data_IF_830138559981
#
_entry.id   IF_830138559981
#
_cell.length_a   1.000
_cell.length_b   1.000
_cell.length_c   1.000
_cell.angle_alpha   90.00
_cell.angle_beta   90.00
_cell.angle_gamma   90.00
#
_symmetry.space_group_name_H-M   'P 1'
#
loop_
_entity.id
_entity.type
_entity.pdbx_description
1 polymer ?
#
# COMPACT_ATOMS: atom_id res chain seq x y z
N UNK A 1 12.23 -13.11 1.61
CA UNK A 1 12.10 -11.51 2.40
C UNK A 1 11.62 -10.10 1.51
N UNK A 2 11.30 -8.83 2.51
CA UNK A 2 10.64 -7.75 1.72
C UNK A 2 11.85 -6.92 0.80
N UNK A 3 11.77 -6.68 -0.42
CA UNK A 3 13.12 -5.90 -1.06
C UNK A 3 14.08 -6.70 -1.75
N UNK A 4 13.56 -7.74 -1.95
CA UNK A 4 14.47 -8.93 -3.11
C UNK A 4 14.16 -8.52 -4.53
N UNK A 5 13.19 -7.53 -4.73
CA UNK A 5 12.84 -7.54 -6.04
C UNK A 5 11.40 -8.24 -6.55
N UNK A 6 10.70 -8.84 -5.95
CA UNK A 6 9.50 -9.44 -6.20
C UNK A 6 8.58 -8.82 -7.16
N UNK A 7 8.17 -7.88 -6.71
CA UNK A 7 7.26 -6.67 -7.63
C UNK A 7 7.95 -6.08 -8.91
N UNK A 8 8.98 -5.90 -8.88
CA UNK A 8 9.46 -5.96 -10.37
C UNK A 8 9.83 -7.34 -11.09
N UNK A 9 9.77 -8.23 -10.64
CA UNK A 9 10.00 -9.43 -11.83
C UNK A 9 8.62 -10.07 -11.82
N UNK A 10 7.23 -9.35 -10.93
CA UNK A 10 5.78 -9.91 -11.12
C UNK A 10 5.74 -8.69 -12.55
N UNK A 11 5.89 -7.69 -12.49
CA UNK A 11 5.80 -6.54 -13.43
C UNK A 11 6.24 -7.03 -14.53
N UNK A 12 7.71 -7.39 -14.51
CA UNK A 12 8.24 -7.72 -15.91
C UNK A 12 7.75 -9.08 -16.25
N UNK A 13 6.86 -10.10 -16.16
CA UNK A 13 6.45 -10.85 -16.62
C UNK A 13 4.99 -10.18 -16.89
N UNK A 14 4.25 -9.47 -16.68
CA UNK A 14 3.49 -8.87 -16.90
C UNK A 14 3.38 -8.21 -18.51
N UNK A 15 4.31 -7.40 -18.16
CA UNK A 15 4.64 -6.58 -19.30
C UNK A 15 5.45 -7.36 -20.49
N UNK A 16 5.85 -8.28 -20.04
CA UNK A 16 6.68 -9.32 -21.54
C UNK A 16 5.22 -10.55 -21.87
N UNK A 17 3.76 -10.11 -21.00
CA UNK A 17 3.27 -11.29 -21.52
C UNK A 17 2.46 -10.00 -22.52
N UNK A 18 2.23 -8.64 -22.11
CA UNK A 18 1.56 -7.83 -22.56
C UNK A 18 2.25 -7.71 -24.22
N UNK A 19 3.44 -7.45 -24.40
CA UNK A 19 4.06 -7.92 -25.61
C UNK A 19 4.12 -8.54 -26.07
N UNK A 20 4.08 -9.58 -25.61
CA UNK A 20 4.01 -11.19 -26.43
C UNK A 20 2.51 -11.28 -26.82
N UNK A 21 1.54 -10.54 -26.76
CA UNK A 21 -0.29 -10.56 -26.81
C UNK A 21 -0.44 -11.40 -26.30
N UNK A 22 0.00 -12.47 -25.06
CA UNK A 22 -0.41 -13.56 -24.54
C UNK A 22 -2.08 -13.05 -23.40
N UNK A 23 -3.37 -13.25 -23.98
CA UNK A 23 -4.22 -13.26 -22.87
C UNK A 23 -4.11 -12.98 -21.65
N UNK A 24 -3.76 -11.97 -20.86
CA UNK A 24 -3.26 -12.04 -19.37
C UNK A 24 -4.03 -10.65 -18.67
N UNK A 25 -4.31 -10.96 -17.42
CA UNK A 25 -4.34 -10.26 -16.27
C UNK A 25 -3.84 -9.95 -15.19
N UNK A 26 -3.90 -9.07 -14.60
CA UNK A 26 -3.03 -8.77 -13.26
C UNK A 26 -3.65 -8.01 -12.01
N UNK A 27 -3.34 -8.33 -10.95
CA UNK A 27 -4.08 -8.15 -9.50
C UNK A 27 -2.77 -8.03 -8.75
N UNK A 28 -2.23 -6.86 -8.27
CA UNK A 28 -1.59 -6.75 -7.40
C UNK A 28 -1.62 -6.16 -5.97
N UNK A 29 -1.50 -7.01 -5.18
CA UNK A 29 -1.87 -6.97 -3.40
C UNK A 29 -1.30 -5.69 -3.36
N UNK A 30 -1.89 -4.96 -2.18
CA UNK A 30 -0.96 -3.63 -1.22
C UNK A 30 -1.68 -3.48 0.35
N UNK A 31 -1.39 -4.32 0.80
CA UNK A 31 -1.75 -4.04 2.26
C UNK A 31 -2.07 -2.38 2.48
N UNK A 32 -2.78 -1.95 2.97
CA UNK A 32 -3.70 -0.64 3.68
C UNK A 32 -3.79 0.45 2.05
N UNK A 33 -4.07 -0.34 1.08
CA UNK A 33 -4.28 0.74 -0.05
C UNK A 33 -6.19 -0.04 -0.70
N UNK A 34 -6.79 -0.03 0.63
CA UNK A 34 -8.44 -0.37 0.71
C UNK A 34 -8.31 -1.34 -0.88
N UNK A 35 -9.57 -1.18 -1.57
CA UNK A 35 -10.01 -2.04 -2.58
C UNK A 35 -8.76 -3.37 -3.54
N UNK A 36 -7.27 -2.96 -3.11
CA UNK A 36 -5.94 -3.70 -3.37
C UNK A 36 -5.40 -4.35 -2.26
N UNK A 37 -5.53 -4.00 -1.08
CA UNK A 37 -5.53 -4.78 0.61
C UNK A 37 -6.27 -5.95 0.79
N UNK A 38 -7.60 -5.99 0.12
CA UNK A 38 -8.97 -6.62 0.20
C UNK A 38 -9.16 -7.49 -1.31
N UNK A 39 -9.28 -9.10 -1.06
CA UNK A 39 -9.61 -9.89 -1.95
C UNK A 39 -10.60 -9.70 -2.72
N UNK A 40 -11.92 -8.53 -2.16
CA UNK A 40 -13.17 -8.65 -2.43
C UNK A 40 -13.13 -8.23 -4.08
N UNK A 41 -12.48 -7.30 -4.56
CA UNK A 41 -11.79 -7.07 -6.22
C UNK A 41 -10.93 -8.08 -6.65
N UNK A 42 -11.16 -9.13 -6.30
CA UNK A 42 -9.74 -10.05 -7.00
C UNK A 42 -9.74 -10.47 -8.58
N UNK A 43 -11.10 -11.52 -8.21
CA UNK A 43 -11.49 -12.09 -9.28
C UNK A 43 -12.35 -11.32 -10.52
N UNK A 44 -13.02 -10.36 -10.03
CA UNK A 44 -13.85 -9.72 -10.73
C UNK A 44 -13.45 -8.80 -11.63
N UNK A 45 -12.06 -8.22 -10.87
CA UNK A 45 -11.06 -7.19 -11.43
C UNK A 45 -10.48 -8.49 -12.92
N UNK A 46 -10.15 -9.32 -12.19
CA UNK A 46 -9.28 -10.10 -13.62
C UNK A 46 -10.35 -10.80 -14.29
N UNK A 47 -11.47 -10.60 -14.08
CA UNK A 47 -12.21 -11.07 -15.13
C UNK A 47 -12.99 -10.26 -16.20
N UNK A 48 -12.70 -8.78 -15.52
CA UNK A 48 -13.12 -7.64 -16.51
C UNK A 48 -11.66 -7.41 -17.40
N UNK A 49 -10.24 -7.80 -16.93
CA UNK A 49 -9.58 -7.58 -18.02
C UNK A 49 -9.07 -8.49 -18.95
N UNK A 50 -9.60 -10.16 -18.61
CA UNK A 50 -9.71 -10.96 -19.48
C UNK A 50 -10.24 -10.82 -20.42
N UNK A 51 -11.94 -10.62 -20.26
CA UNK A 51 -13.15 -10.18 -20.96
C UNK A 51 -12.77 -9.61 -22.23
N UNK A 52 -11.75 -8.27 -21.90
CA UNK A 52 -11.32 -7.37 -23.03
C UNK A 52 -10.39 -7.54 -24.14
N UNK A 53 -9.59 -8.74 -23.65
CA UNK A 53 -8.95 -9.74 -24.55
C UNK A 53 -9.17 -10.52 -25.35
N UNK A 54 -9.98 -11.70 -24.54
CA UNK A 54 -10.81 -13.06 -24.79
C UNK A 54 -12.36 -12.61 -25.35
N UNK A 55 -12.57 -12.09 -26.49
CA UNK A 55 -14.25 -11.75 -26.27
C UNK A 55 -14.87 -12.98 -26.46
N UNK A 56 -14.88 -14.19 -26.28
CA UNK A 56 -15.99 -15.21 -26.66
C UNK A 56 -15.99 -15.25 -24.82
N UNK A 57 -14.99 -14.78 -23.94
CA UNK A 57 -15.98 -14.91 -22.63
C UNK A 57 -17.04 -14.16 -22.03
N UNK A 58 -17.49 -12.71 -22.99
CA UNK A 58 -18.15 -11.92 -23.08
C UNK A 58 -19.35 -12.83 -23.14
N UNK A 59 -19.93 -12.99 -23.57
CA UNK A 59 -21.51 -13.41 -23.64
C UNK A 59 -22.06 -14.60 -22.48
N UNK A 60 -20.64 -15.77 -21.98
CA UNK A 60 -20.73 -16.30 -20.74
C UNK A 60 -20.68 -15.96 -19.76
N UNK A 61 -19.92 -14.87 -19.46
CA UNK A 61 -19.77 -13.67 -18.20
C UNK A 61 -21.07 -13.17 -17.96
N UNK A 62 -21.53 -12.44 -19.17
CA UNK A 62 -22.75 -11.48 -19.31
C UNK A 62 -23.83 -12.35 -18.73
N UNK A 63 -23.85 -13.98 -18.89
CA UNK A 63 -25.28 -14.37 -18.97
C UNK A 63 -24.78 -15.17 -17.30
N UNK A 64 -23.85 -15.29 -16.74
CA UNK A 64 -23.38 -15.71 -15.47
C UNK A 64 -23.73 -13.95 -14.32
N UNK A 65 -24.01 -13.48 -15.20
CA UNK A 65 -24.16 -11.76 -14.21
C UNK A 65 -25.27 -11.64 -14.14
N UNK A 66 -26.56 -11.73 -15.52
CA UNK A 66 -27.71 -11.76 -15.24
C UNK A 66 -28.71 -13.02 -14.84
N UNK A 67 -28.27 -13.68 -14.40
CA UNK A 67 -28.72 -14.85 -13.92
C UNK A 67 -28.90 -14.81 -12.08
N UNK A 68 -27.02 -14.39 -12.00
CA UNK A 68 -27.47 -13.93 -10.45
C UNK A 68 -26.61 -12.71 -10.00
N UNK A 69 -27.21 -11.05 -10.20
CA UNK A 69 -26.65 -10.01 -10.25
C UNK A 69 -25.67 -10.00 -8.70
N UNK A 70 -25.89 -10.87 -7.62
CA UNK A 70 -25.39 -10.70 -6.53
C UNK A 70 -24.22 -11.10 -6.83
N UNK A 71 -23.36 -12.00 -7.73
CA UNK A 71 -22.57 -12.95 -7.85
C UNK A 71 -21.02 -12.05 -7.61
N UNK A 72 -21.37 -10.88 -7.78
CA UNK A 72 -19.60 -10.20 -7.20
C UNK A 72 -19.80 -10.26 -5.89
N UNK A 73 -20.55 -10.27 -5.47
CA UNK A 73 -20.56 -10.11 -3.76
C UNK A 73 -20.49 -11.23 -3.03
N UNK A 74 -20.51 -12.65 -3.51
CA UNK A 74 -20.15 -13.84 -3.20
C UNK A 74 -19.34 -13.99 -2.57
N UNK A 75 -19.06 -14.94 -1.87
CA UNK A 75 -17.22 -15.92 -1.82
C UNK A 75 -16.61 -15.65 -2.71
N UNK A 76 -15.18 -15.53 -2.57
CA UNK A 76 -14.23 -16.21 -3.38
C UNK A 76 -14.14 -17.25 -3.98
N UNK A 77 -14.76 -18.53 -3.58
CA UNK A 77 -14.88 -19.97 -4.39
C UNK A 77 -16.34 -20.07 -5.17
N UNK A 78 -17.38 -18.92 -4.80
CA UNK A 78 -18.44 -19.08 -5.77
C UNK A 78 -18.32 -18.34 -7.48
N UNK A 79 -17.56 -16.97 -7.05
CA UNK A 79 -16.71 -16.08 -7.59
C UNK A 79 -15.89 -16.89 -8.72
N UNK A 80 -14.57 -17.70 -8.23
CA UNK A 80 -13.56 -18.31 -8.98
C UNK A 80 -14.62 -19.32 -10.07
N UNK A 81 -15.40 -20.24 -9.20
CA UNK A 81 -16.05 -21.55 -9.83
C UNK A 81 -16.95 -20.99 -10.95
N UNK A 82 -18.44 -19.99 -10.85
CA UNK A 82 -18.50 -18.89 -11.93
C UNK A 82 -18.52 -18.17 -12.95
N UNK A 83 -17.99 -17.33 -12.18
CA UNK A 83 -17.27 -15.93 -13.04
C UNK A 83 -15.71 -16.53 -13.66
N UNK A 84 -15.49 -17.39 -13.42
CA UNK A 84 -13.63 -17.73 -14.46
C UNK A 84 -14.00 -18.73 -15.13
N UNK A 85 -14.34 -20.17 -13.52
CA UNK A 85 -13.73 -21.62 -14.44
C UNK A 85 -15.09 -21.72 -15.61
N UNK A 86 -16.26 -21.66 -15.04
CA UNK A 86 -17.52 -21.80 -15.30
C UNK A 86 -17.47 -21.53 -17.47
N UNK A 87 -17.05 -19.55 -17.47
CA UNK A 87 -16.82 -19.49 -18.26
C UNK A 87 -15.86 -19.79 -19.56
N UNK A 88 -14.61 -20.34 -18.84
CA UNK A 88 -13.37 -20.32 -19.53
C UNK A 88 -13.90 -22.25 -20.20
N UNK A 89 -14.86 -22.97 -19.99
CA UNK A 89 -14.93 -24.16 -20.02
C UNK A 89 -15.55 -24.19 -21.07
N UNK A 90 -16.84 -23.46 -20.96
CA UNK A 90 -17.83 -22.98 -21.99
C UNK A 90 -17.46 -22.79 -23.48
N UNK A 91 -16.42 -21.88 -23.20
CA UNK A 91 -15.67 -21.58 -24.64
C UNK A 91 -15.51 -22.62 -24.93
N UNK A 92 -15.61 -22.57 -26.51
CA UNK A 92 -14.82 -23.39 -27.44
C UNK A 92 -13.87 -22.40 -27.82
N UNK A 93 -12.93 -22.41 -27.96
CA UNK A 93 -11.63 -21.49 -28.33
C UNK A 93 -10.79 -22.50 -29.22
N UNK A 94 -9.54 -21.87 -29.88
CA UNK A 94 -8.55 -23.09 -30.28
C UNK A 94 -7.59 -23.59 -29.06
N UNK A 95 -7.58 -24.73 -29.40
CA UNK A 95 -7.56 -25.87 -28.67
C UNK A 95 -6.23 -25.20 -27.48
N UNK A 96 -6.35 -25.22 -26.23
CA UNK A 96 -5.30 -25.09 -24.96
C UNK A 96 -4.37 -24.34 -25.60
N UNK A 97 -4.72 -22.39 -25.71
CA UNK A 97 -4.05 -21.02 -25.32
C UNK A 97 -3.90 -20.70 -23.87
N UNK A 98 -2.63 -20.10 -24.09
CA UNK A 98 -2.45 -19.93 -22.33
C UNK A 98 -2.78 -18.79 -22.27
N UNK A 99 -3.94 -18.89 -21.09
CA UNK A 99 -3.99 -17.44 -20.34
C UNK A 99 -3.41 -17.45 -19.18
N UNK A 100 -2.68 -15.96 -18.96
CA UNK A 100 -1.83 -16.16 -17.50
C UNK A 100 -2.47 -14.63 -16.60
N UNK A 101 -2.19 -15.29 -15.57
CA UNK A 101 -3.24 -14.06 -14.01
C UNK A 101 -1.55 -13.98 -13.34
N UNK A 102 -1.07 -12.66 -13.29
CA UNK A 102 0.02 -12.57 -12.75
C UNK A 102 -0.49 -11.88 -11.29
N UNK A 103 -0.21 -12.47 -10.18
CA UNK A 103 -0.49 -11.39 -8.79
C UNK A 103 0.84 -11.36 -8.19
N UNK A 104 0.97 -9.77 -7.90
CA UNK A 104 1.74 -9.94 -6.94
C UNK A 104 1.58 -9.72 -5.76
N UNK A 105 2.55 -10.06 -4.49
CA UNK A 105 2.61 -9.76 -3.13
C UNK A 105 1.54 -10.35 -2.35
N UNK A 106 1.09 -11.33 -2.96
CA UNK A 106 -0.28 -12.42 -2.31
C UNK A 106 -0.47 -11.66 -0.40
N UNK A 107 0.68 -12.08 -0.23
CA UNK A 107 1.30 -11.51 1.53
C UNK A 107 0.40 -10.34 1.81
N UNK A 108 0.31 -9.48 0.65
CA UNK A 108 -0.40 -7.84 1.49
C UNK A 108 -2.07 -8.24 1.16
N UNK A 109 -2.65 -9.59 1.07
CA UNK A 109 -3.79 -9.25 1.56
C UNK A 109 -4.18 -8.99 3.21
N UNK A 110 -5.19 -8.25 2.86
CA UNK A 110 -5.35 -7.86 4.37
C UNK A 110 -5.99 -8.92 5.87
N UNK A 111 -6.40 -10.08 4.66
CA UNK A 111 -7.21 -11.38 5.44
C UNK A 111 -6.37 -12.63 5.37
N UNK A 112 -5.95 -12.85 6.15
CA UNK A 112 -5.05 -14.20 6.40
C UNK A 112 -5.89 -15.28 5.39
N UNK A 113 -6.88 -15.02 6.04
CA UNK A 113 -7.56 -16.65 5.60
C UNK A 113 -8.51 -16.39 3.81
N UNK A 114 -8.35 -15.34 3.43
CA UNK A 114 -8.50 -14.68 2.51
C UNK A 114 -7.52 -14.87 1.03
N UNK A 115 -6.35 -14.97 1.54
CA UNK A 115 -5.11 -15.55 1.13
C UNK A 115 -4.90 -16.95 0.96
N UNK A 116 -5.28 -17.42 1.96
CA UNK A 116 -5.00 -19.04 1.89
C UNK A 116 -6.01 -19.68 1.02
N UNK A 117 -7.52 -19.20 1.27
CA UNK A 117 -8.50 -19.35 0.25
C UNK A 117 -8.14 -19.36 -1.59
N UNK A 118 -7.38 -17.89 -1.55
CA UNK A 118 -6.95 -17.85 -2.97
C UNK A 118 -6.02 -19.02 -3.14
N UNK A 119 -5.16 -19.29 -2.50
CA UNK A 119 -3.79 -20.29 -2.79
C UNK A 119 -4.78 -21.88 -3.03
N UNK A 120 -5.82 -21.89 -2.33
CA UNK A 120 -6.38 -23.28 -2.92
C UNK A 120 -7.42 -23.21 -4.18
N UNK A 121 -7.62 -21.83 -4.43
CA UNK A 121 -8.57 -21.79 -5.54
C UNK A 121 -7.94 -21.46 -6.99
N UNK A 122 -6.70 -21.04 -6.89
CA UNK A 122 -5.35 -20.56 -8.07
C UNK A 122 -4.89 -22.13 -8.11
N UNK A 123 -4.63 -22.76 -7.46
CA UNK A 123 -4.40 -24.08 -7.62
C UNK A 123 -5.49 -25.44 -8.15
N UNK A 124 -6.55 -24.75 -8.38
CA UNK A 124 -7.52 -25.32 -9.66
C UNK A 124 -7.43 -25.12 -10.95
N UNK A 125 -6.35 -24.38 -11.03
CA UNK A 125 -6.10 -23.63 -12.74
C UNK A 125 -6.66 -24.50 -13.89
N UNK A 126 -5.90 -26.31 -13.43
CA UNK A 126 -6.27 -26.98 -14.15
C UNK A 126 -7.44 -27.56 -14.74
N UNK A 127 -8.54 -27.25 -13.94
CA UNK A 127 -9.72 -27.88 -14.15
C UNK A 127 -10.38 -27.16 -15.68
N UNK A 128 -9.88 -25.97 -15.55
CA UNK A 128 -9.93 -25.39 -16.94
C UNK A 128 -9.72 -25.74 -18.09
N UNK A 129 -11.08 -26.70 -19.30
CA UNK A 129 -10.53 -27.69 -20.18
C UNK A 129 -10.22 -26.58 -21.64
N UNK A 130 -10.40 -25.69 -21.99
CA UNK A 130 -11.06 -24.89 -22.98
C UNK A 130 -9.39 -24.30 -23.48
N UNK A 131 -8.75 -23.52 -21.70
CA UNK A 131 -7.77 -22.88 -21.84
C UNK A 131 -6.78 -23.57 -20.91
N UNK A 132 -5.36 -22.57 -21.31
CA UNK A 132 -4.11 -23.39 -20.00
C UNK A 132 -3.98 -22.34 -19.17
N UNK A 133 -5.29 -22.19 -18.39
CA UNK A 133 -4.99 -21.23 -17.24
C UNK A 133 -4.01 -21.37 -16.30
N UNK A 134 -3.16 -20.37 -16.03
CA UNK A 134 -1.74 -20.38 -15.64
C UNK A 134 -1.54 -19.09 -14.35
N UNK A 135 -1.08 -19.42 -13.40
CA UNK A 135 -1.08 -18.13 -12.24
C UNK A 135 0.34 -17.75 -11.86
N UNK A 136 0.79 -16.96 -12.31
CA UNK A 136 2.73 -16.61 -11.52
C UNK A 136 2.25 -15.63 -10.38
N UNK A 137 2.39 -16.18 -9.06
CA UNK A 137 1.74 -15.59 -7.66
C UNK A 137 3.12 -15.37 -7.20
N UNK A 138 3.40 -13.69 -6.79
CA UNK A 138 4.80 -13.71 -5.63
C UNK A 138 4.07 -13.23 -3.98
N UNK A 139 4.86 -13.53 -3.04
CA UNK A 139 4.57 -13.79 -1.92
C UNK A 139 5.41 -13.97 -1.16
N UNK A 140 5.48 -13.34 0.47
CA UNK A 140 6.35 -13.35 1.41
C UNK A 140 6.03 -14.59 1.92
N UNK A 141 7.03 -15.66 2.55
CA UNK A 141 6.96 -16.63 3.10
C UNK A 141 6.47 -16.83 4.66
N UNK A 142 5.26 -16.05 4.78
CA UNK A 142 4.36 -15.93 6.15
C UNK A 142 3.94 -17.09 6.51
N UNK A 143 3.87 -17.24 7.68
CA UNK A 143 3.23 -18.59 7.86
C UNK A 143 1.70 -19.49 7.30
N UNK A 144 0.60 -18.29 6.64
CA UNK A 144 -0.68 -18.76 6.11
C UNK A 144 -0.63 -19.06 4.99
N UNK A 145 0.32 -18.00 4.32
CA UNK A 145 0.91 -18.50 3.33
C UNK A 145 1.68 -19.61 2.37
N UNK A 146 3.05 -20.37 3.85
CA UNK A 146 3.96 -21.47 3.60
C UNK A 146 2.39 -22.20 3.62
N UNK A 147 1.64 -22.51 4.84
CA UNK A 147 1.10 -23.89 5.11
C UNK A 147 0.14 -24.11 3.63
N UNK A 148 -0.83 -22.70 3.14
CA UNK A 148 -1.71 -23.13 2.39
C UNK A 148 -1.04 -23.34 0.80
N UNK A 149 0.53 -23.38 0.38
CA UNK A 149 1.03 -23.78 -0.54
C UNK A 149 1.52 -25.25 -0.14
N UNK A 150 2.00 -25.56 1.15
CA UNK A 150 2.09 -26.79 1.42
C UNK A 150 0.94 -27.91 1.14
N UNK A 151 -0.57 -27.55 1.49
CA UNK A 151 -1.59 -28.49 1.39
C UNK A 151 -1.84 -28.45 -0.29
N UNK A 152 -0.83 -27.73 -0.90
CA UNK A 152 -1.50 -27.96 -2.53
C UNK A 152 -0.09 -28.42 -3.02
N UNK A 153 0.99 -29.02 -2.56
CA UNK A 153 2.05 -29.62 -2.99
C UNK A 153 1.54 -30.69 -4.35
N UNK A 154 2.08 -29.87 -5.50
CA UNK A 154 2.70 -30.75 -6.34
C UNK A 154 1.95 -30.25 -7.54
N UNK A 155 0.97 -28.83 -7.01
CA UNK A 155 0.48 -28.55 -8.10
C UNK A 155 1.16 -27.28 -8.83
N UNK A 156 1.96 -26.60 -7.99
CA UNK A 156 2.63 -25.20 -8.13
C UNK A 156 4.33 -25.89 -8.32
N UNK A 157 4.80 -24.36 -8.92
CA UNK A 157 6.44 -24.61 -8.87
C UNK A 157 7.12 -23.48 -8.15
N UNK A 158 7.87 -23.36 -7.28
CA UNK A 158 8.54 -22.27 -6.59
C UNK A 158 9.54 -21.50 -6.94
N UNK A 159 10.06 -20.58 -7.02
CA UNK A 159 11.32 -19.99 -6.67
C UNK A 159 11.56 -19.32 -5.81
N UNK A 160 12.44 -19.79 -4.77
CA UNK A 160 13.39 -19.19 -3.25
C UNK A 160 13.97 -18.25 -3.77
N UNK A 161 13.74 -16.45 -4.03
CA UNK A 161 14.58 -15.87 -3.75
C UNK A 161 16.04 -15.63 -3.17
N UNK A 162 15.65 -16.28 -1.96
CA UNK A 162 16.68 -16.29 -1.04
C UNK A 162 17.56 -17.49 -0.82
N UNK A 163 17.22 -18.36 -1.80
CA UNK A 163 18.26 -19.68 -1.88
C UNK A 163 18.74 -19.21 -3.24
N UNK A 164 18.86 -17.81 -4.20
CA UNK A 164 19.92 -17.75 -5.27
C UNK A 164 21.30 -17.24 -4.63
N UNK A 165 22.17 -18.34 -5.10
CA UNK A 165 23.32 -17.63 -4.96
C UNK A 165 23.26 -16.20 -4.89
N UNK A 166 24.55 -15.86 -3.52
CA UNK A 166 25.01 -14.46 -3.26
C UNK A 166 25.51 -13.94 -4.84
N UNK A 167 26.30 -14.85 -5.06
CA UNK A 167 27.30 -14.12 -6.44
C UNK A 167 26.36 -14.04 -8.19
N UNK A 168 25.54 -14.43 -8.20
CA UNK A 168 24.48 -14.35 -9.06
C UNK A 168 23.54 -12.60 -8.73
N UNK A 169 23.18 -12.74 -7.33
CA UNK A 169 22.18 -11.71 -6.86
C UNK A 169 23.65 -10.46 -6.80
N UNK A 170 24.77 -10.39 -6.70
CA UNK A 170 25.81 -9.39 -6.69
C UNK A 170 25.97 -8.98 -8.08
N UNK A 171 26.30 -9.92 -9.16
CA UNK A 171 26.42 -9.13 -10.21
C UNK A 171 25.17 -8.51 -10.76
N UNK A 172 23.30 -8.94 -10.51
CA UNK A 172 22.89 -8.54 -10.87
C UNK A 172 22.24 -6.76 -10.24
N UNK A 173 23.08 -6.76 -8.70
CA UNK A 173 22.77 -5.60 -8.32
C UNK A 173 23.94 -4.87 -8.76
N UNK A 174 25.20 -5.16 -9.27
CA UNK A 174 26.04 -4.64 -9.56
C UNK A 174 25.94 -3.95 -11.08
N UNK A 175 25.17 -4.55 -11.99
CA UNK A 175 24.84 -4.28 -12.94
C UNK A 175 23.87 -3.37 -13.24
N UNK A 176 23.15 -3.24 -11.94
CA UNK A 176 22.10 -2.22 -11.79
C UNK A 176 22.65 -0.88 -11.03
N UNK A 177 23.45 -1.25 -10.29
CA UNK A 177 23.90 -0.27 -9.37
C UNK A 177 25.13 0.52 -10.97
N UNK A 178 25.70 -0.03 -11.73
CA UNK A 178 26.63 0.92 -12.53
C UNK A 178 25.81 1.60 -13.98
N UNK A 179 24.55 0.97 -13.88
CA UNK A 179 23.12 1.91 -14.87
C UNK A 179 22.58 3.11 -14.04
N UNK A 180 22.18 2.45 -13.30
CA UNK A 180 21.71 3.88 -12.41
C UNK A 180 22.89 4.94 -11.87
N UNK A 181 23.55 4.29 -11.11
CA UNK A 181 24.68 5.72 -10.90
C UNK A 181 25.30 6.25 -12.38
N UNK A 182 25.63 5.69 -13.32
CA UNK A 182 25.73 6.43 -14.52
C UNK A 182 25.06 7.52 -15.16
N UNK A 183 23.27 7.07 -15.23
CA UNK A 183 22.14 8.17 -15.24
C UNK A 183 22.69 9.53 -14.14
N UNK A 184 22.60 9.08 -13.45
CA UNK A 184 22.92 10.29 -11.82
C UNK A 184 23.53 11.12 -12.23
N UNK A 185 25.08 10.43 -12.62
CA UNK A 185 26.11 11.23 -13.17
C UNK A 185 26.11 12.22 -14.54
N UNK A 186 25.05 11.57 -15.42
CA UNK A 186 24.93 12.19 -16.44
C UNK A 186 24.23 13.33 -16.61
N UNK A 187 23.02 13.16 -15.35
CA UNK A 187 21.47 13.82 -14.95
C UNK A 187 22.49 15.01 -14.58
N UNK A 188 23.74 14.68 -13.33
CA UNK A 188 23.97 15.92 -12.86
C UNK A 188 25.16 16.63 -13.47
N UNK A 189 25.64 16.08 -14.29
CA UNK A 189 26.58 16.93 -15.35
C UNK A 189 25.82 17.83 -16.42
N UNK A 190 24.68 17.47 -16.70
CA UNK A 190 23.41 18.31 -17.63
C UNK A 190 23.08 19.10 -16.75
N UNK A 191 22.90 19.56 -15.35
CA UNK A 191 22.16 20.54 -14.76
C UNK A 191 22.88 21.39 -14.20
N UNK A 192 24.37 21.15 -13.68
CA UNK A 192 25.15 21.96 -12.44
C UNK A 192 26.52 22.35 -14.03
N UNK A 193 26.65 23.68 -13.94
CA UNK A 193 27.33 24.40 -14.97
C UNK A 193 28.85 24.30 -14.04
N UNK A 194 29.79 24.13 -14.70
CA UNK A 194 30.46 24.16 -13.34
C UNK A 194 31.29 23.00 -12.58
N UNK A 195 30.92 22.34 -12.53
CA UNK A 195 31.05 21.06 -12.05
C UNK A 195 30.61 19.94 -12.99
N UNK A 196 31.69 18.59 -12.93
CA UNK A 196 31.57 17.81 -13.74
C UNK A 196 32.16 16.59 -13.09
N UNK A 197 31.47 15.35 -12.57
CA UNK A 197 31.79 14.22 -11.98
C UNK A 197 32.68 13.37 -13.34
N UNK A 198 33.81 12.77 -12.87
CA UNK A 198 34.65 12.23 -13.99
C UNK A 198 33.51 10.90 -14.74
N UNK A 199 34.27 10.21 -15.68
CA UNK A 199 33.48 9.10 -16.14
C UNK A 199 33.70 8.00 -15.25
N UNK A 200 34.80 8.24 -14.53
CA UNK A 200 35.48 6.82 -13.91
C UNK A 200 34.71 6.65 -12.56
N UNK A 201 33.40 7.60 -12.35
CA UNK A 201 32.42 7.55 -11.10
C UNK A 201 31.74 6.70 -11.35
N UNK A 202 31.11 5.58 -9.90
CA UNK A 202 31.91 5.76 -9.09
C UNK A 202 33.46 4.60 -9.24
N UNK A 203 34.28 4.87 -8.33
CA UNK A 203 35.45 4.20 -8.30
C UNK A 203 34.98 2.96 -8.46
N UNK A 204 35.67 1.63 -8.71
CA UNK A 204 35.51 0.04 -8.47
C UNK A 204 34.94 -0.28 -7.14
N UNK A 205 36.07 0.44 -6.13
CA UNK A 205 36.37 0.17 -4.88
C UNK A 205 34.79 0.23 -4.40
N UNK A 206 33.83 1.92 -4.66
CA UNK A 206 33.28 2.53 -4.35
C UNK A 206 31.87 1.50 -4.43
N UNK A 207 32.26 1.23 -6.21
CA UNK A 207 30.71 0.40 -6.55
C UNK A 207 30.97 -1.05 -5.88
N UNK A 208 31.41 -1.71 -5.79
CA UNK A 208 31.85 -2.89 -5.01
C UNK A 208 31.46 -2.44 -3.60
N UNK A 209 31.45 -1.73 -2.26
CA UNK A 209 31.00 -1.45 -1.30
C UNK A 209 29.99 -1.28 -1.25
N UNK A 210 28.96 -0.78 -2.83
CA UNK A 210 27.89 -0.58 -2.72
C UNK A 210 27.47 -1.66 -3.43
N UNK A 211 27.61 -2.25 -3.26
CA UNK A 211 27.41 -4.09 -3.78
C UNK A 211 27.49 -5.30 -2.53
N UNK A 212 28.44 -4.83 -1.86
CA UNK A 212 28.02 -5.60 -0.33
C UNK A 212 27.03 -5.12 0.17
N UNK A 213 27.00 -3.65 0.44
CA UNK A 213 26.02 -3.34 1.60
C UNK A 213 24.52 -3.53 1.10
N UNK A 214 24.47 -4.00 -0.33
CA UNK A 214 23.37 -4.25 -1.01
C UNK A 214 22.79 -5.48 -0.97
N UNK A 215 23.51 -6.88 -1.48
CA UNK A 215 23.38 -8.12 -1.21
C UNK A 215 22.85 -8.25 0.09
N UNK A 216 21.57 -9.33 0.10
CA UNK A 216 21.25 -9.82 -0.95
C UNK A 216 19.83 -9.00 -1.03
N UNK A 217 19.76 -7.77 -0.81
CA UNK A 217 18.45 -6.84 -0.79
C UNK A 217 18.73 -6.03 -1.61
N UNK A 218 18.25 -6.16 -2.73
CA UNK A 218 17.74 -4.92 -3.77
C UNK A 218 17.02 -3.72 -3.72
N UNK A 219 16.22 -3.84 -2.39
CA UNK A 219 15.96 -2.47 -2.11
C UNK A 219 17.08 -1.31 -1.68
N UNK A 220 18.07 -1.51 -1.00
CA UNK A 220 19.23 -0.88 -0.79
C UNK A 220 19.98 -0.12 -1.99
N UNK A 221 20.32 -1.09 -2.49
CA UNK A 221 20.78 -0.49 -4.28
C UNK A 221 19.56 0.44 -4.79
N UNK A 222 18.49 0.46 -4.95
CA UNK A 222 17.39 1.28 -5.38
C UNK A 222 17.41 2.52 -4.62
N UNK A 223 17.36 2.53 -3.72
CA UNK A 223 17.36 3.25 -2.38
C UNK A 223 18.23 4.45 -2.10
N UNK A 224 19.93 3.97 -2.08
CA UNK A 224 20.83 4.20 -2.17
C UNK A 224 21.22 5.12 -3.51
N UNK A 225 21.08 4.67 -4.96
CA UNK A 225 20.73 5.28 -6.42
C UNK A 225 19.84 6.66 -5.71
N UNK A 226 18.50 6.21 -5.73
CA UNK A 226 17.71 7.63 -5.06
C UNK A 226 18.79 8.70 -4.07
N UNK A 227 18.75 8.08 -3.14
CA UNK A 227 19.74 8.95 -2.23
C UNK A 227 20.75 9.95 -2.61
N UNK A 228 21.42 9.09 -3.89
CA UNK A 228 22.49 9.64 -4.53
C UNK A 228 22.21 10.31 -5.47
N UNK A 229 21.22 10.15 -5.94
CA UNK A 229 20.38 11.59 -7.25
C UNK A 229 19.72 12.60 -6.58
N UNK A 230 19.84 12.47 -5.57
CA UNK A 230 18.86 13.41 -5.11
C UNK A 230 18.99 15.06 -5.14
N UNK A 231 19.11 15.80 -6.12
CA UNK A 231 19.66 17.12 -6.16
C UNK A 231 19.17 17.95 -4.97
N UNK A 232 18.57 17.78 -4.09
CA UNK A 232 17.78 18.79 -3.18
C UNK A 232 18.55 17.99 -2.15
N UNK A 233 19.25 17.22 -1.71
CA UNK A 233 20.10 16.93 -0.59
C UNK A 233 21.53 17.25 -0.88
N UNK A 234 22.31 17.33 -1.70
CA UNK A 234 23.15 17.79 -2.55
C UNK A 234 24.26 17.16 -3.77
N UNK A 235 25.24 17.53 -3.87
CA UNK A 235 25.80 16.91 -4.69
C UNK A 235 26.00 14.91 -4.93
N UNK A 236 26.07 14.02 -5.75
CA UNK A 236 25.77 12.84 -5.41
C UNK A 236 27.09 12.22 -5.34
N UNK A 237 28.71 12.67 -5.38
CA UNK A 237 29.97 12.02 -4.91
C UNK A 237 29.49 12.39 -3.14
N UNK A 238 29.26 13.38 -2.68
CA UNK A 238 28.77 13.85 -1.72
C UNK A 238 27.96 12.55 -0.50
N UNK A 239 27.21 12.26 -1.65
CA UNK A 239 26.42 12.06 -1.35
C UNK A 239 26.45 10.23 -0.82
N UNK A 240 27.61 10.05 -1.75
CA UNK A 240 27.85 8.50 -2.17
C UNK A 240 29.05 8.25 -0.58
N UNK A 241 29.87 9.34 -0.89
CA UNK A 241 30.58 9.48 0.89
C UNK A 241 30.23 9.26 1.75
N UNK A 242 28.87 10.18 2.33
CA UNK A 242 28.11 9.67 3.43
C UNK A 242 27.27 8.65 3.46
N UNK A 243 27.40 7.75 2.34
CA UNK A 243 26.67 6.56 2.70
C UNK A 243 27.71 5.24 2.95
N UNK A 244 28.55 6.11 1.93
CA UNK A 244 30.31 4.94 2.29
C UNK A 244 30.62 4.80 3.68
N UNK A 245 30.73 5.82 4.47
CA UNK A 245 30.56 6.64 6.13
C UNK A 245 29.94 5.85 6.93
N UNK A 246 28.77 5.05 6.88
CA UNK A 246 27.67 4.55 7.36
C UNK A 246 27.90 2.85 7.72
N UNK A 247 28.78 2.25 6.50
CA UNK A 247 29.17 1.23 6.18
C UNK A 247 30.45 0.45 7.65
N UNK A 248 30.71 1.81 7.92
CA UNK A 248 31.96 2.08 8.80
C UNK A 248 31.17 1.48 10.30
N UNK A 249 30.14 1.84 11.00
CA UNK A 249 29.73 1.84 12.19
C UNK A 249 28.86 0.36 12.72
N UNK A 250 28.94 -0.85 11.46
CA UNK A 250 29.05 -2.66 12.60
C UNK A 250 27.68 -2.49 12.74
N UNK A 251 27.73 -3.46 12.82
CA UNK A 251 26.97 -4.51 13.77
C UNK A 251 25.17 -3.90 13.65
N UNK A 252 24.72 -3.66 12.04
CA UNK A 252 23.26 -3.18 12.34
C UNK A 252 22.12 -3.88 11.20
N UNK A 253 21.22 -4.29 11.67
CA UNK A 253 20.67 -5.29 10.66
C UNK A 253 20.80 -4.28 8.82
N UNK A 254 19.90 -5.02 8.21
CA UNK A 254 20.66 -4.37 6.63
C UNK A 254 19.23 -3.42 6.29
N UNK A 255 18.32 -3.39 6.92
CA UNK A 255 17.03 -2.51 6.80
C UNK A 255 17.65 -1.20 7.56
N UNK A 256 18.40 -1.31 8.52
CA UNK A 256 18.83 0.10 9.20
C UNK A 256 19.91 0.36 8.46
N UNK A 257 21.23 -0.14 7.47
CA UNK A 257 22.29 -0.01 6.32
C UNK A 257 21.72 0.96 5.36
N UNK A 258 19.88 0.47 5.37
CA UNK A 258 19.52 1.16 3.81
C UNK A 258 18.49 2.43 3.88
N UNK A 259 17.59 2.33 5.14
CA UNK A 259 17.12 3.93 5.90
C UNK A 259 17.89 4.73 6.52
N UNK A 260 18.90 4.77 7.36
CA UNK A 260 19.15 5.36 8.66
C UNK A 260 20.17 5.94 8.41
N UNK A 261 21.31 6.26 7.46
CA UNK A 261 21.93 7.23 6.14
C UNK A 261 21.01 8.35 5.38
N UNK A 262 19.89 7.97 5.51
CA UNK A 262 18.57 8.88 4.72
C UNK A 262 18.36 9.54 5.87
N UNK A 263 17.43 8.94 7.11
CA UNK A 263 16.98 9.34 8.22
C UNK A 263 17.65 10.16 9.15
N UNK A 264 18.94 9.66 8.94
CA UNK A 264 19.71 10.72 10.32
C UNK A 264 20.25 11.61 9.82
N UNK A 265 19.76 12.26 8.37
CA UNK A 265 20.30 13.64 7.30
C UNK A 265 19.21 14.41 8.25
N UNK A 266 17.78 14.36 8.37
CA UNK A 266 17.16 15.01 9.09
C UNK A 266 17.62 15.47 10.30
N UNK A 267 18.49 14.83 11.43
CA UNK A 267 19.35 15.20 12.94
C UNK A 267 20.39 16.16 12.08
N UNK A 268 20.78 16.28 11.24
CA UNK A 268 22.05 17.05 10.93
C UNK A 268 21.96 18.18 11.12
N UNK A 269 20.92 19.08 10.72
CA UNK A 269 20.50 20.31 11.35
C UNK A 269 19.72 20.70 12.40
N UNK A 270 20.31 19.78 13.52
CA UNK A 270 19.72 20.00 15.06
C UNK A 270 20.96 20.45 15.90
N UNK A 271 20.52 21.66 16.32
CA UNK A 271 21.85 22.70 16.96
C UNK A 271 21.82 22.16 18.46
N UNK A 272 20.89 21.60 18.84
CA UNK A 272 20.59 21.28 20.41
C UNK A 272 19.22 19.73 20.25
N UNK A 273 19.41 19.31 21.44
CA UNK A 273 18.46 17.65 21.81
C UNK A 273 17.31 18.20 21.39
N UNK A 274 17.07 19.51 22.16
CA UNK A 274 15.78 19.44 21.64
C UNK A 274 15.11 19.71 20.57
N UNK A 275 15.91 20.26 19.52
CA UNK A 275 15.75 20.37 17.97
C UNK A 275 15.48 18.75 17.54
N UNK A 276 16.64 18.07 18.22
CA UNK A 276 16.45 17.00 17.91
C UNK A 276 15.23 15.91 18.06
N UNK A 277 14.52 16.38 19.11
CA UNK A 277 13.43 15.62 19.88
C UNK A 277 12.28 16.24 18.84
N UNK A 278 12.22 17.57 18.89
CA UNK A 278 11.15 18.31 17.64
C UNK A 278 11.00 17.59 16.26
N UNK A 279 12.19 17.10 15.92
CA UNK A 279 12.49 16.67 15.06
C UNK A 279 11.83 14.62 14.73
N UNK A 280 12.06 13.98 15.81
CA UNK A 280 11.74 13.13 16.06
C UNK A 280 9.96 13.07 15.86
N UNK A 281 9.52 14.08 17.09
CA UNK A 281 8.59 14.16 17.14
C UNK A 281 7.61 14.30 15.90
N UNK A 282 7.96 15.45 14.73
CA UNK A 282 6.87 15.37 13.74
C UNK A 282 7.51 14.50 12.75
N UNK A 283 8.19 13.89 12.67
CA UNK A 283 8.31 12.46 12.18
C UNK A 283 7.83 11.68 12.88
N UNK A 284 7.35 11.02 13.86
CA UNK A 284 6.54 10.22 14.44
C UNK A 284 5.11 10.41 14.23
N UNK A 285 4.90 11.86 14.15
CA UNK A 285 3.37 12.58 14.06
C UNK A 285 2.98 12.11 12.27
N UNK A 286 4.06 12.85 11.68
CA UNK A 286 3.72 12.83 9.94
C UNK A 286 3.82 11.40 9.26
N UNK A 287 5.20 11.16 9.42
CA UNK A 287 5.64 9.84 8.37
C UNK A 287 5.07 8.58 9.23
N UNK A 288 4.74 8.50 10.42
CA UNK A 288 3.61 7.63 11.18
C UNK A 288 2.65 7.46 11.10
N UNK A 289 1.85 8.83 10.86
CA UNK A 289 0.70 8.65 9.76
C UNK A 289 0.75 8.19 8.95
N UNK A 290 1.55 8.59 7.61
CA UNK A 290 2.03 8.18 6.29
C UNK A 290 1.97 6.51 6.28
N UNK A 291 2.81 5.55 7.03
CA UNK A 291 2.79 4.31 7.32
C UNK A 291 1.74 3.73 7.59
N UNK A 292 0.82 4.21 8.29
CA UNK A 292 -0.45 3.61 9.37
C UNK A 292 -2.47 4.13 8.54
N UNK A 293 -1.92 4.94 7.22
CA UNK A 293 -3.16 5.36 7.10
C UNK A 293 -3.85 3.78 6.28
N UNK A 294 -4.74 3.38 6.15
CA UNK A 294 -5.41 2.55 5.87
C UNK A 294 -5.51 2.83 4.09
N UNK A 295 -5.67 3.75 3.53
CA UNK A 295 -5.86 4.40 2.29
C UNK A 295 -4.64 5.60 2.51
N UNK A 296 -3.70 5.30 1.46
CA UNK A 296 -2.81 6.73 1.40
C UNK A 296 -3.94 7.75 0.76
N UNK A 297 -2.83 9.07 1.70
CA UNK A 297 -3.88 10.78 1.32
C UNK A 297 -2.84 11.55 0.49
N UNK A 298 -3.37 12.55 -0.57
CA UNK A 298 -3.03 13.63 -0.99
C UNK A 298 -1.65 14.21 0.38
N UNK A 299 -0.80 14.95 -0.14
CA UNK A 299 -0.47 15.79 1.00
C UNK A 299 -1.18 17.16 1.14
N UNK A 300 -2.22 17.03 0.36
CA UNK A 300 -3.51 18.40 0.81
C UNK A 300 -4.48 17.45 2.24
N UNK A 301 -4.52 16.14 2.01
CA UNK A 301 -5.89 15.75 2.44
C UNK A 301 -5.28 14.83 4.07
N UNK A 302 -3.93 14.66 3.50
CA UNK A 302 -2.99 14.68 4.98
C UNK A 302 -2.93 15.45 5.97
N UNK A 303 -2.53 17.06 5.20
CA UNK A 303 -2.29 18.16 5.87
C UNK A 303 -3.76 18.37 7.01
N UNK A 304 -4.94 18.56 6.29
CA UNK A 304 -5.97 18.84 6.69
C UNK A 304 -6.25 17.84 7.74
N UNK A 305 -6.64 16.37 7.46
CA UNK A 305 -6.65 15.53 8.68
C UNK A 305 -5.85 15.48 9.59
N UNK A 306 -4.36 16.26 10.06
CA UNK A 306 -4.01 16.38 10.52
C UNK A 306 -3.66 17.62 11.26
N UNK A 307 -4.84 18.58 11.02
CA UNK A 307 -4.91 19.97 11.73
C UNK A 307 -3.62 20.56 11.18
N UNK A 308 -2.68 20.55 10.30
CA UNK A 308 -1.68 20.93 9.92
C UNK A 308 -1.38 21.80 8.31
N UNK A 309 -0.63 22.63 8.24
CA UNK A 309 -1.02 23.40 7.18
C UNK A 309 -0.27 22.77 5.59
N UNK A 310 -0.80 22.81 4.69
CA UNK A 310 -0.18 22.12 3.42
C UNK A 310 1.35 22.49 3.09
N UNK A 311 1.90 23.69 3.44
CA UNK A 311 3.72 24.39 3.65
C UNK A 311 4.00 23.33 4.48
N UNK A 312 3.45 23.32 5.96
CA UNK A 312 4.13 22.24 7.08
C UNK A 312 4.29 20.87 6.40
N UNK A 313 3.33 20.57 5.88
CA UNK A 313 3.57 18.90 5.46
C UNK A 313 4.63 18.75 4.45
N UNK A 314 4.52 19.55 3.31
CA UNK A 314 5.76 19.78 1.74
C UNK A 314 6.72 20.07 2.55
N UNK A 315 6.99 20.81 3.51
CA UNK A 315 8.48 21.32 3.46
C UNK A 315 8.96 20.07 4.10
N UNK A 316 8.25 19.36 4.96
CA UNK A 316 8.62 18.31 6.15
C UNK A 316 8.97 16.90 5.08
N UNK A 317 8.16 16.40 4.36
CA UNK A 317 8.56 15.56 3.01
C UNK A 317 9.40 15.78 2.24
N UNK A 318 9.67 16.96 2.27
CA UNK A 318 10.75 17.33 0.50
C UNK A 318 12.09 16.71 1.29
N UNK A 319 12.74 15.96 2.00
CA UNK A 319 13.46 15.26 2.10
C UNK A 319 13.78 13.80 2.50
N UNK A 320 12.32 13.60 2.00
CA UNK A 320 12.07 11.63 2.35
C UNK A 320 11.75 11.35 0.80
N UNK A 321 12.31 12.17 -0.03
CA UNK A 321 12.30 11.41 -1.44
C UNK A 321 12.80 10.36 -1.83
N UNK A 322 13.59 10.00 -0.98
CA UNK A 322 14.35 8.39 -1.49
C UNK A 322 13.38 7.33 -0.31
N UNK A 323 12.62 7.67 0.77
CA UNK A 323 11.88 6.47 0.92
C UNK A 323 10.60 6.61 0.64
N UNK A 324 9.84 7.94 0.43
CA UNK A 324 8.64 8.35 0.24
C UNK A 324 7.72 8.54 -1.17
N UNK A 325 7.10 7.54 -1.93
CA UNK A 325 6.87 8.30 -3.07
C UNK A 325 5.75 9.63 -2.80
N UNK A 326 7.09 11.03 -3.19
CA UNK A 326 6.08 12.07 -2.96
C UNK A 326 6.18 13.02 -4.62
N UNK A 327 4.65 13.02 -4.99
CA UNK A 327 4.68 13.71 -6.37
C UNK A 327 4.57 15.15 -6.32
N UNK A 328 4.89 15.54 -7.71
CA UNK A 328 4.85 17.24 -7.57
C UNK A 328 2.99 17.48 -7.43
N UNK A 329 1.82 16.65 -8.27
CA UNK A 329 0.62 17.05 -8.28
C UNK A 329 0.10 16.57 -6.30
N UNK A 330 -0.44 17.78 -5.79
CA UNK A 330 -0.67 17.45 -4.81
C UNK A 330 -2.50 16.59 -4.59
N UNK A 331 -2.48 16.01 -5.58
CA UNK A 331 -3.87 15.07 -5.48
C UNK A 331 -3.30 14.35 -5.66
N UNK A 332 -1.84 13.48 -5.90
CA UNK A 332 -1.62 12.13 -5.68
C UNK A 332 -1.15 11.87 -4.24
N UNK A 333 -1.47 10.82 -3.79
CA UNK A 333 -1.53 10.33 -2.48
C UNK A 333 0.36 9.93 -2.33
N UNK A 334 0.81 10.28 -1.27
CA UNK A 334 2.26 9.92 -0.43
C UNK A 334 1.95 8.63 0.20
N UNK A 335 2.90 8.14 -0.05
CA UNK A 335 3.32 6.55 0.35
C UNK A 335 4.61 6.53 0.87
N UNK A 336 5.13 5.03 1.37
CA UNK A 336 6.11 4.15 1.49
C UNK A 336 6.84 3.54 -0.24
N UNK A 337 7.69 4.01 -0.69
CA UNK A 337 8.55 3.20 -1.85
C UNK A 337 8.27 1.85 -1.92
N UNK A 338 8.29 1.15 -0.61
CA UNK A 338 8.14 -0.30 -0.41
C UNK A 338 7.86 -0.43 0.77
N UNK A 339 7.51 -1.32 1.19
CA UNK A 339 6.92 -1.87 2.67
C UNK A 339 7.79 -2.09 3.37
N UNK A 340 8.96 -2.25 2.94
CA UNK A 340 10.36 -2.41 4.14
C UNK A 340 10.59 -1.10 4.93
N UNK A 341 10.06 -0.43 4.05
CA UNK A 341 9.99 0.96 5.20
C UNK A 341 8.94 1.05 6.28
N UNK A 342 8.08 0.79 6.34
CA UNK A 342 6.91 0.76 7.12
C UNK A 342 7.44 -0.47 7.96
N UNK A 343 7.68 -1.95 7.06
CA UNK A 343 8.23 -2.77 8.76
C UNK A 343 9.48 -2.53 9.09
N UNK A 344 10.39 -1.55 8.83
CA UNK A 344 11.93 -0.86 9.63
C UNK A 344 10.85 0.17 10.66
N UNK A 345 10.18 1.12 10.26
CA UNK A 345 10.29 2.54 10.97
C UNK A 345 9.30 1.63 12.81
N UNK A 346 8.74 0.22 12.08
CA UNK A 346 7.31 -0.10 12.92
C UNK A 346 7.56 -1.50 13.52
N UNK A 347 8.17 -2.06 13.40
CA UNK A 347 8.89 -3.87 13.65
C UNK A 347 10.10 -3.57 14.79
N UNK A 348 10.72 -2.14 14.33
CA UNK A 348 12.02 -2.24 15.36
C UNK A 348 12.42 -0.96 16.48
N UNK A 349 12.14 -1.35 17.03
CA UNK A 349 12.46 -0.17 18.47
C UNK A 349 13.81 0.19 19.11
N UNK A 350 14.41 -0.56 18.13
CA UNK A 350 15.97 -0.03 18.46
C UNK A 350 16.76 1.23 17.98
N UNK A 351 16.00 2.15 17.40
CA UNK A 351 15.95 3.12 16.70
C UNK A 351 15.51 4.13 16.87
N UNK A 352 16.00 5.58 16.99
CA UNK A 352 15.21 6.59 17.15
C UNK A 352 14.19 7.21 16.64
N UNK A 353 14.10 6.56 15.23
CA UNK A 353 12.77 7.08 14.31
C UNK A 353 11.56 5.85 14.23
N UNK A 354 11.78 5.16 15.24
CA UNK A 354 10.67 3.46 15.40
C UNK A 354 9.16 4.50 16.09
N UNK A 355 8.14 4.02 15.09
CA UNK A 355 6.81 4.39 15.80
C UNK A 355 6.17 3.46 15.99
N UNK A 356 5.48 3.64 17.48
CA UNK A 356 4.28 2.78 17.67
C UNK A 356 3.35 3.14 16.97
N UNK A 357 2.75 1.76 16.89
CA UNK A 357 1.57 1.56 15.94
C UNK A 357 0.43 2.09 16.67
N UNK A 358 0.59 1.55 17.80
CA UNK A 358 -1.10 2.17 18.81
C UNK A 358 -0.90 3.39 19.33
N UNK A 359 -0.09 4.17 19.13
CA UNK A 359 0.07 5.65 19.39
C UNK A 359 0.05 6.39 18.47
N UNK A 360 0.25 6.10 17.63
CA UNK A 360 0.00 6.59 15.98
C UNK A 360 -1.56 5.89 15.52
N UNK A 361 -2.09 5.06 15.47
CA UNK A 361 -3.58 4.79 15.50
C UNK A 361 -3.99 5.54 16.24
N UNK A 362 -4.13 5.48 17.34
CA UNK A 362 -5.16 6.33 19.12
C UNK A 362 -4.64 8.18 18.31
N UNK A 363 -3.96 8.57 17.93
CA UNK A 363 -3.62 10.06 17.61
C UNK A 363 -4.53 9.97 15.75
N UNK A 364 -4.03 8.83 14.75
CA UNK A 364 -5.64 9.18 13.78
C UNK A 364 -6.99 8.93 13.79
N UNK A 365 -7.11 8.27 14.82
CA UNK A 365 -8.72 8.10 15.03
C UNK A 365 -9.33 9.20 15.66
N UNK A 366 -8.29 9.55 16.48
CA UNK A 366 -8.15 10.69 17.51
C UNK A 366 -8.93 12.53 16.57
N UNK A 367 -7.86 11.94 15.64
CA UNK A 367 -8.02 13.40 14.25
C UNK A 367 -8.82 12.88 13.36
N UNK A 368 -9.85 12.15 13.27
CA UNK A 368 -10.91 11.64 12.18
C UNK A 368 -12.08 12.16 13.22
N UNK A 369 -11.94 11.66 14.30
CA UNK A 369 -13.39 12.04 15.18
C UNK A 369 -13.22 13.65 15.62
N UNK A 370 -12.12 14.03 15.76
CA UNK A 370 -12.56 15.64 15.43
C UNK A 370 -12.56 16.28 14.01
N UNK A 371 -11.94 16.04 13.42
CA UNK A 371 -12.29 16.55 11.98
C UNK A 371 -13.90 16.26 11.57
N UNK A 372 -14.56 14.86 11.70
CA UNK A 372 -15.37 14.53 11.54
C UNK A 372 -16.89 15.62 12.73
N UNK A 373 -16.22 15.70 13.69
CA UNK A 373 -17.05 16.23 14.44
C UNK A 373 -16.94 18.17 14.53
N UNK A 374 -15.66 18.60 13.93
CA UNK A 374 -15.59 19.94 13.51
C UNK A 374 -16.93 20.53 12.94
N UNK A 375 -17.43 22.01 13.04
CA UNK A 375 -18.14 22.78 12.41
C UNK A 375 -19.42 21.66 11.80
N UNK A 376 -19.46 22.08 10.54
CA UNK A 376 -20.56 21.68 9.35
C UNK A 376 -19.91 20.29 8.31
N UNK A 377 -18.56 19.91 8.77
CA UNK A 377 -18.00 19.11 8.28
C UNK A 377 -18.93 17.61 8.33
N UNK A 378 -19.96 17.36 8.97
CA UNK A 378 -21.11 16.29 9.44
C UNK A 378 -22.13 17.29 9.65
N UNK A 379 -23.37 17.52 8.90
CA UNK A 379 -23.96 18.08 9.40
C UNK A 379 -25.07 17.51 8.43
N UNK A 380 -26.46 17.48 9.06
CA UNK A 380 -28.12 16.78 8.23
C UNK A 380 -27.67 17.09 6.92
N UNK A 381 -28.51 16.58 5.90
CA UNK A 381 -28.01 17.72 4.08
C UNK A 381 -26.97 18.19 3.94
N UNK A 382 -25.66 16.96 4.55
CA UNK A 382 -24.47 18.01 3.96
C UNK A 382 -24.10 18.12 2.40
N UNK A 383 -25.05 17.34 1.62
CA UNK A 383 -24.57 17.94 0.05
C UNK A 383 -25.81 18.69 -0.41
N UNK A 384 -26.70 18.94 0.92
CA UNK A 384 -27.70 20.36 0.67
C UNK A 384 -28.72 19.75 -0.67
N UNK A 385 -28.94 18.54 -0.68
CA UNK A 385 -30.24 18.11 -1.80
C UNK A 385 -31.46 18.55 -1.50
N UNK A 386 -31.88 19.15 -0.55
CA UNK A 386 -32.82 19.63 0.22
C UNK A 386 -34.13 18.46 -0.34
N UNK A 387 -34.04 17.46 -0.93
CA UNK A 387 -34.78 16.28 -1.30
C UNK A 387 -34.75 15.03 -0.31
N UNK A 388 -35.38 14.81 0.79
CA UNK A 388 -35.02 13.59 1.32
C UNK A 388 -35.53 12.27 0.02
N UNK A 389 -34.52 11.20 0.11
CA UNK A 389 -34.82 10.37 -0.91
C UNK A 389 -33.90 10.37 -2.49
N UNK A 390 -33.69 11.50 -2.57
CA UNK A 390 -32.66 11.32 -3.85
C UNK A 390 -31.55 10.43 -3.84
N UNK A 391 -32.10 9.62 -4.80
CA UNK A 391 -30.74 8.44 -5.40
C UNK A 391 -29.35 9.27 -5.68
N UNK A 392 -28.35 7.85 -5.12
CA UNK A 392 -26.89 8.55 -4.72
C UNK A 392 -26.63 8.89 -6.69
N UNK A 393 -27.00 7.61 -7.69
CA UNK A 393 -26.92 7.90 -8.88
C UNK A 393 -27.65 8.94 -9.85
N UNK A 394 -28.14 10.17 -8.99
CA UNK A 394 -28.90 11.27 -9.83
C UNK A 394 -28.00 12.36 -9.09
N UNK A 395 -27.04 12.07 -7.86
CA UNK A 395 -26.24 13.30 -7.66
C UNK A 395 -24.93 13.66 -7.93
N UNK A 396 -24.53 14.63 -8.63
CA UNK A 396 -23.23 15.31 -9.65
C UNK A 396 -22.05 14.79 -8.29
N UNK A 397 -21.64 13.89 -9.20
CA UNK A 397 -20.19 13.66 -8.40
C UNK A 397 -19.40 15.05 -7.84
N UNK A 398 -19.07 15.68 -8.46
CA UNK A 398 -18.45 17.27 -7.92
C UNK A 398 -19.59 17.58 -6.87
N UNK A 399 -20.61 17.39 -6.34
CA UNK A 399 -21.20 18.00 -5.26
C UNK A 399 -20.75 17.06 -3.91
N UNK A 400 -20.67 15.84 -3.91
CA UNK A 400 -20.21 15.01 -3.24
C UNK A 400 -18.79 15.34 -2.96
N UNK A 401 -17.89 15.40 -3.79
CA UNK A 401 -16.44 15.63 -3.46
C UNK A 401 -16.23 16.86 -2.95
N UNK A 402 -16.84 17.70 -2.88
CA UNK A 402 -17.15 19.23 -2.44
C UNK A 402 -17.50 19.22 -1.49
N UNK A 403 -18.21 18.36 -0.95
CA UNK A 403 -18.85 18.46 1.07
C UNK A 403 -18.26 17.33 1.30
N UNK A 404 -17.91 15.97 0.58
CA UNK A 404 -16.80 15.39 1.42
C UNK A 404 -15.79 15.12 0.76
N UNK A 405 -14.66 15.91 1.12
CA UNK A 405 -13.29 15.89 0.24
C UNK A 405 -12.61 14.44 0.68
N UNK A 406 -11.43 13.82 -0.07
CA UNK A 406 -10.64 13.08 0.79
C UNK A 406 -10.56 12.40 2.00
N UNK A 407 -10.15 13.22 2.62
CA UNK A 407 -9.72 13.34 4.23
C UNK A 407 -11.26 13.63 4.94
N UNK A 408 -12.31 13.80 4.41
CA UNK A 408 -13.45 13.50 5.41
C UNK A 408 -13.92 11.87 5.27
N UNK A 409 -13.89 11.65 3.35
CA UNK A 409 -14.28 10.40 3.14
C UNK A 409 -13.30 9.27 4.19
N UNK A 410 -12.24 9.92 3.97
CA UNK A 410 -11.01 8.83 4.63
C UNK A 410 -11.89 8.96 6.17
N UNK A 411 -12.11 9.64 7.02
CA UNK A 411 -12.39 9.46 7.93
C UNK A 411 -13.43 8.77 8.04
N UNK A 412 -14.59 9.54 7.52
CA UNK A 412 -15.87 8.50 7.94
C UNK A 412 -15.27 6.92 7.46
N UNK A 413 -14.57 6.70 6.86
CA UNK A 413 -13.99 5.16 6.41
C UNK A 413 -13.12 4.25 7.49
N UNK A 414 -12.73 5.36 8.33
CA UNK A 414 -11.07 4.73 8.92
C UNK A 414 -11.38 5.10 10.18
N UNK A 415 -12.03 6.15 10.71
CA UNK A 415 -11.96 6.29 12.44
C UNK A 415 -11.70 4.93 13.09
N UNK A 416 -13.47 3.47 12.76
CA UNK A 416 -13.35 2.72 13.77
C UNK A 416 -11.89 2.14 13.57
N UNK A 417 -11.59 1.85 12.27
CA UNK A 417 -10.53 1.22 12.02
C UNK A 417 -9.47 1.34 12.73
N UNK A 418 -9.03 2.55 13.18
CA UNK A 418 -8.25 3.31 13.54
C UNK A 418 -8.21 3.17 15.60
N UNK A 419 -9.33 3.28 15.58
CA UNK A 419 -9.92 3.06 16.79
C UNK A 419 -9.57 1.53 17.47
N UNK A 420 -9.84 0.51 16.92
CA UNK A 420 -9.33 -0.87 16.76
C UNK A 420 -7.89 -1.30 16.87
N UNK A 421 -7.26 -0.57 16.40
CA UNK A 421 -6.10 -0.90 16.42
C UNK A 421 -5.01 0.05 16.94
N UNK A 422 -5.33 1.01 17.82
CA UNK A 422 -5.18 1.67 18.97
C UNK A 422 -5.84 0.96 20.49
N UNK A 423 -6.36 -0.37 20.10
CA UNK A 423 -6.61 -1.38 21.57
C UNK A 423 -7.52 -0.58 22.54
N UNK A 424 -7.86 0.20 22.40
CA UNK A 424 -9.11 1.14 23.28
C UNK A 424 -9.90 0.89 22.70
N UNK A 425 -10.77 0.34 24.60
CA UNK A 425 -12.15 0.45 24.75
C UNK A 425 -12.89 1.38 24.96
N UNK A 426 -14.14 1.53 24.16
CA UNK A 426 -14.89 2.60 24.19
C UNK A 426 -15.78 3.03 25.47
N UNK A 427 -15.65 3.70 26.00
CA UNK A 427 -16.08 4.35 27.40
C UNK A 427 -17.29 5.33 27.46
N UNK A 428 -18.24 5.09 28.11
CA UNK A 428 -19.30 6.55 28.56
C UNK A 428 -18.72 7.64 28.51
N UNK A 429 -18.84 8.51 27.84
CA UNK A 429 -18.52 9.92 27.75
C UNK A 429 -16.95 10.15 27.62
N UNK A 430 -16.52 8.53 26.89
CA UNK A 430 -15.13 9.48 25.88
C UNK A 430 -15.87 10.28 24.53
N UNK A 431 -14.86 10.39 23.61
CA UNK A 431 -15.10 10.95 22.32
C UNK A 431 -15.68 10.38 21.02
N UNK A 432 -15.57 8.76 21.40
CA UNK A 432 -17.15 8.07 20.41
C UNK A 432 -18.21 7.93 20.78
N UNK A 433 -18.32 7.95 22.48
CA UNK A 433 -19.73 8.23 22.61
C UNK A 433 -20.64 9.50 22.48
N UNK A 434 -20.09 10.53 22.88
CA UNK A 434 -19.86 12.09 22.32
C UNK A 434 -20.08 11.86 20.51
N UNK A 435 -19.19 11.73 19.69
CA UNK A 435 -19.31 11.45 18.46
C UNK A 435 -20.92 10.79 17.95
N UNK A 436 -20.81 9.23 18.75
CA UNK A 436 -22.25 8.58 17.78
C UNK A 436 -23.34 9.17 18.49
N UNK A 437 -23.38 10.06 19.33
CA UNK A 437 -24.84 10.23 20.31
C UNK A 437 -25.12 11.46 19.72
N UNK A 438 -24.06 12.36 18.83
CA UNK A 438 -24.16 13.57 18.30
C UNK A 438 -24.60 13.85 16.73
N UNK A 439 -24.04 12.68 16.45
CA UNK A 439 -23.20 12.43 14.76
C UNK A 439 -23.27 11.52 13.89
N UNK A 440 -24.17 10.20 14.91
CA UNK A 440 -24.48 8.69 14.19
C UNK A 440 -25.15 9.26 12.92
N UNK A 441 -26.12 9.68 12.87
CA UNK A 441 -26.97 9.76 11.94
C UNK A 441 -26.49 10.19 10.38
N UNK A 442 -25.54 11.62 11.05
CA UNK A 442 -25.10 12.59 9.63
C UNK A 442 -23.55 11.47 9.25
N UNK A 443 -23.14 10.95 10.11
CA UNK A 443 -21.92 9.56 9.50
C UNK A 443 -22.23 8.84 8.22
N UNK A 444 -23.86 8.43 9.17
CA UNK A 444 -24.09 7.15 8.26
C UNK A 444 -24.47 7.70 6.98
N UNK A 445 -25.36 8.62 6.74
CA UNK A 445 -25.74 9.92 5.36
C UNK A 445 -24.51 10.05 4.75
N UNK A 446 -23.35 10.33 5.04
CA UNK A 446 -22.38 10.78 4.68
C UNK A 446 -21.68 9.13 3.77
N UNK A 447 -21.29 8.31 4.69
CA UNK A 447 -21.28 7.23 3.97
C UNK A 447 -22.38 6.90 2.81
N UNK A 448 -23.39 6.78 3.21
CA UNK A 448 -24.48 6.92 2.14
C UNK A 448 -24.55 7.32 0.62
N UNK A 449 -23.93 8.41 1.06
CA UNK A 449 -23.54 9.69 -0.47
C UNK A 449 -21.80 9.07 -0.95
N UNK A 450 -21.15 8.92 0.44
CA UNK A 450 -19.92 8.36 -0.26
C UNK A 450 -20.23 7.03 -1.32
N UNK A 451 -21.37 6.35 -0.87
CA UNK A 451 -21.51 4.71 -1.31
C UNK A 451 -21.04 3.67 -0.97
N UNK A 452 -20.83 4.04 0.37
CA UNK A 452 -20.25 2.80 1.23
C UNK A 452 -20.65 2.88 2.76
N UNK A 453 -22.36 3.01 2.65
CA UNK A 453 -23.13 2.38 3.66
C UNK A 453 -23.10 1.04 4.27
N UNK A 454 -22.80 -0.05 2.95
CA UNK A 454 -22.33 -1.36 3.52
C UNK A 454 -21.45 -1.58 4.01
N UNK A 455 -20.38 -0.51 4.30
CA UNK A 455 -19.35 -1.29 5.31
C UNK A 455 -19.57 -0.25 6.72
N UNK A 456 -21.01 0.43 6.74
CA UNK A 456 -21.13 0.93 8.38
C UNK A 456 -21.41 -0.31 8.87
N UNK A 457 -22.06 -1.45 8.46
CA UNK A 457 -22.68 -2.95 9.35
C UNK A 457 -21.37 -3.41 9.46
N UNK A 458 -20.11 -3.88 9.29
CA UNK A 458 -18.81 -3.87 9.57
C UNK A 458 -18.54 -3.33 10.61
N UNK A 459 -18.61 -1.74 10.48
CA UNK A 459 -17.91 -0.66 11.70
C UNK A 459 -18.76 -0.93 12.90
N UNK A 460 -20.02 -1.03 12.69
CA UNK A 460 -21.07 -1.08 13.78
C UNK A 460 -20.61 -2.94 14.59
N UNK A 461 -20.13 -3.32 14.01
CA UNK A 461 -19.95 -4.77 14.92
C UNK A 461 -18.94 -4.57 15.38
N UNK A 462 -17.56 -3.99 14.69
CA UNK A 462 -16.47 -3.58 15.50
C UNK A 462 -16.82 -2.77 16.94
N UNK A 463 -17.73 -1.81 16.37
CA UNK A 463 -18.18 -1.00 17.95
C UNK A 463 -18.79 -1.42 19.15
N UNK A 464 -19.08 -2.52 18.55
CA UNK A 464 -19.97 -3.28 19.73
C UNK A 464 -19.07 -4.13 20.51
N UNK A 465 -17.63 -4.85 19.72
CA UNK A 465 -17.48 -5.75 20.02
C UNK A 465 -15.80 -4.92 21.06
N UNK A 466 -16.23 -3.43 21.26
CA UNK A 466 -15.20 -2.73 21.75
C UNK A 466 -15.77 -1.87 22.95
N UNK A 467 -17.09 -2.58 23.23
CA UNK A 467 -17.75 -1.49 24.36
C UNK A 467 -17.60 -2.95 25.29
N UNK A 468 -16.99 -1.87 26.53
CA UNK A 468 -17.07 -2.50 28.24
C UNK A 468 -18.48 -2.59 28.39
N UNK A 469 -18.80 -3.89 28.45
CA UNK A 469 -20.47 -4.01 28.86
C UNK A 469 -20.33 -3.97 30.31
N UNK A 470 -19.03 -3.82 31.53
CA UNK A 470 -19.40 -3.66 32.27
C UNK A 470 -19.19 -2.21 32.86
N UNK A 471 -19.00 -0.68 32.06
CA UNK A 471 -18.60 0.21 32.42
C UNK A 471 -19.71 1.60 31.46
N UNK A 472 -20.26 0.29 29.91
CA UNK A 472 -20.57 1.43 29.20
C UNK A 472 -22.24 1.55 29.51
N UNK A 473 -23.44 1.78 30.49
CA UNK A 473 -24.27 1.88 31.34
C UNK A 473 -25.41 2.42 29.84
N UNK A 474 -24.87 3.35 29.12
CA UNK A 474 -25.64 4.58 28.69
C UNK A 474 -25.73 3.74 26.66
N UNK A 475 -24.50 3.63 26.57
CA UNK A 475 -24.13 3.31 25.01
C UNK A 475 -25.11 1.64 24.66
N UNK A 476 -25.26 0.95 26.25
CA UNK A 476 -26.34 -0.59 25.89
C UNK A 476 -27.88 -0.22 25.37
N UNK A 477 -28.07 0.94 25.82
CA UNK A 477 -29.81 1.48 25.53
C UNK A 477 -30.01 1.23 24.13
N UNK A 478 -28.72 1.85 23.30
CA UNK A 478 -29.08 2.29 21.84
C UNK A 478 -28.50 1.24 21.16
#
# INVERSE_FOLDING_TARGET
MAGTGKSTISRTVAKKLSAAKVPSASFFFKKGEGDRGSAAMFFTTILAQLVHQVPVLESHVQSVIENDPAIVDKNKKEQFERLLLEPLNKCKGPSFQLLAVVVDALDECDREEDATALIHLLSRAQEATSFRLRFFVTSRPELPIRLGFRDISGDYQDLSLHEIPEVDIAKDISTFLRSELGKIREKFNKTVVGSTISTDWPSSTNLQSLVNMAVPLFIFASTACRFIGDDKLGDPEDQLDKLLKYRKKGGRSQLHQTYLPILDQLLKDADTKDDEAAILEWFRELVGAIVLLADPLSTTSLARLLGKSQKYVGSKLARLHSALNISEDPATPVKPLHLSFHDFLVDDDTHSFWIDKQDIHKRLADRCLELLSTGDTLRKDVCDLHHPGTLRSEIEPGIIDNRLPPEVQYACRYWVHHWKESRRQIRDGDRVHHFLTDRLLYWLEALGLAGRIRESFNMANCLLDMLDVSIATTLNQY
#
